data_IF_455523584231
#
_entry.id   IF_455523584231
#
_cell.length_a   1.000
_cell.length_b   1.000
_cell.length_c   1.000
_cell.angle_alpha   90.00
_cell.angle_beta   90.00
_cell.angle_gamma   90.00
#
_symmetry.space_group_name_H-M   'P 1'
#
loop_
_entity.id
_entity.type
_entity.pdbx_description
1 polymer ?
#
# COMPACT_ATOMS: atom_id res chain seq x y z
N UNK A 1 9.86 -9.16 -16.99
CA UNK A 1 8.74 -8.82 -17.13
C UNK A 1 9.11 -7.09 -17.24
N UNK A 2 7.83 -6.27 -18.14
CA UNK A 2 8.23 -4.98 -18.66
C UNK A 2 7.47 -4.09 -17.04
N UNK A 3 6.69 -4.56 -16.22
CA UNK A 3 6.06 -3.74 -15.33
C UNK A 3 6.28 -4.30 -13.85
N UNK A 4 7.01 -3.54 -13.12
CA UNK A 4 7.35 -4.02 -11.74
C UNK A 4 6.49 -3.19 -10.60
N UNK A 5 5.56 -3.96 -9.81
CA UNK A 5 4.89 -3.51 -8.59
C UNK A 5 5.20 -3.60 -7.44
N UNK A 6 6.02 -2.65 -6.85
CA UNK A 6 7.10 -3.10 -5.81
C UNK A 6 5.99 -2.32 -4.21
N UNK A 7 5.93 -3.39 -3.29
CA UNK A 7 5.38 -2.81 -1.86
C UNK A 7 6.18 -3.14 -0.97
N UNK A 8 6.63 -2.00 0.03
CA UNK A 8 7.95 -1.57 0.86
C UNK A 8 6.97 -1.86 2.12
N UNK A 9 6.81 -2.50 2.81
CA UNK A 9 6.56 -2.31 4.12
C UNK A 9 8.05 -2.62 5.19
N UNK A 10 7.26 -1.37 6.21
CA UNK A 10 8.60 -1.18 7.51
C UNK A 10 9.34 -0.24 7.48
N UNK A 11 8.71 0.93 6.62
CA UNK A 11 9.59 1.78 6.50
C UNK A 11 8.93 3.03 7.13
N UNK A 12 9.71 3.68 8.25
CA UNK A 12 9.29 5.09 8.77
C UNK A 12 9.59 6.19 7.56
N UNK A 13 8.97 7.53 7.72
CA UNK A 13 9.17 8.64 6.83
C UNK A 13 10.69 9.55 6.83
N UNK A 14 11.42 9.01 7.37
CA UNK A 14 12.94 8.85 7.97
C UNK A 14 13.79 8.25 6.83
N UNK A 15 13.46 7.24 6.60
CA UNK A 15 14.32 5.89 5.71
C UNK A 15 13.95 5.79 4.02
N UNK A 16 13.41 6.99 3.48
CA UNK A 16 13.24 7.61 2.11
C UNK A 16 14.59 6.87 1.13
N UNK A 17 15.67 7.69 1.43
CA UNK A 17 16.97 7.22 1.29
C UNK A 17 17.63 5.94 0.82
N UNK A 18 17.16 4.98 2.18
CA UNK A 18 17.01 3.88 1.93
C UNK A 18 16.63 3.21 0.98
N UNK A 19 15.39 3.49 0.70
CA UNK A 19 14.25 2.71 -0.38
C UNK A 19 14.84 2.89 -1.64
N UNK A 20 14.88 4.62 -1.74
CA UNK A 20 15.59 4.91 -3.40
C UNK A 20 16.63 4.12 -3.51
N UNK A 21 17.79 3.50 -2.88
CA UNK A 21 18.74 2.66 -2.97
C UNK A 21 18.38 1.93 -3.30
N UNK A 22 17.09 1.01 -2.64
CA UNK A 22 16.88 -0.73 -3.10
C UNK A 22 16.05 -0.15 -4.36
N UNK A 23 15.72 0.61 -4.81
CA UNK A 23 15.03 0.70 -6.49
C UNK A 23 15.59 1.05 -7.41
N UNK A 24 17.15 1.55 -7.07
CA UNK A 24 18.44 0.94 -7.83
C UNK A 24 19.22 -0.20 -8.03
N UNK A 25 18.75 -0.77 -6.75
CA UNK A 25 19.29 -2.14 -7.06
C UNK A 25 18.36 -3.15 -7.34
N UNK A 26 17.02 -2.69 -7.44
CA UNK A 26 15.94 -3.49 -8.62
C UNK A 26 16.31 -3.26 -9.87
N UNK A 27 16.64 -2.07 -10.50
CA UNK A 27 17.09 -2.20 -11.71
C UNK A 27 18.29 -2.30 -12.17
N UNK A 28 18.98 -2.45 -11.61
CA UNK A 28 20.42 -3.31 -11.20
C UNK A 28 20.26 -4.68 -11.81
N UNK A 29 19.55 -5.44 -10.96
CA UNK A 29 19.64 -6.65 -10.95
C UNK A 29 18.39 -6.97 -12.42
N UNK A 30 17.39 -6.22 -12.87
CA UNK A 30 16.77 -6.40 -13.92
C UNK A 30 17.98 -6.41 -15.29
N UNK A 31 18.59 -5.46 -14.91
CA UNK A 31 19.71 -5.01 -16.33
C UNK A 31 20.63 -6.30 -16.01
N UNK A 32 21.31 -7.08 -14.74
CA UNK A 32 21.67 -8.01 -15.00
C UNK A 32 21.41 -9.57 -15.03
N UNK A 33 19.91 -9.38 -15.61
CA UNK A 33 19.59 -10.74 -16.12
C UNK A 33 18.94 -10.17 -17.64
N UNK A 34 19.83 -9.55 -18.64
CA UNK A 34 19.82 -9.13 -19.50
C UNK A 34 18.25 -8.07 -20.17
N UNK A 35 17.98 -7.52 -18.91
CA UNK A 35 16.59 -6.87 -19.07
C UNK A 35 16.99 -5.44 -19.87
N UNK A 36 15.94 -4.87 -20.42
CA UNK A 36 16.30 -3.41 -21.08
C UNK A 36 15.92 -2.40 -20.46
N UNK A 37 16.92 -1.88 -19.76
CA UNK A 37 16.64 -0.84 -18.59
C UNK A 37 15.55 0.52 -19.07
N UNK A 38 15.74 0.82 -20.35
CA UNK A 38 14.98 1.18 -20.94
C UNK A 38 13.25 1.04 -20.87
N UNK A 39 13.31 0.04 -20.91
CA UNK A 39 11.52 -0.65 -21.07
C UNK A 39 11.03 -1.37 -20.19
N UNK A 40 11.86 -1.12 -18.51
CA UNK A 40 11.28 -1.17 -17.55
C UNK A 40 10.60 -0.33 -16.50
N UNK A 41 9.22 -0.45 -16.80
CA UNK A 41 8.08 0.62 -15.66
C UNK A 41 8.20 -0.47 -14.45
N UNK A 42 8.52 0.90 -13.53
CA UNK A 42 8.55 0.76 -11.66
C UNK A 42 7.41 1.59 -11.28
N UNK A 43 6.65 0.99 -10.25
CA UNK A 43 6.04 2.09 -9.35
C UNK A 43 6.24 1.16 -7.96
N UNK A 44 7.01 2.33 -6.95
CA UNK A 44 7.08 1.49 -5.91
C UNK A 44 6.17 2.32 -4.73
N UNK A 45 5.20 1.74 -3.99
CA UNK A 45 4.73 1.65 -2.79
C UNK A 45 5.59 1.59 -1.42
N UNK A 46 5.36 2.47 -0.63
CA UNK A 46 5.66 2.43 0.68
C UNK A 46 4.15 1.55 1.31
N UNK A 47 4.19 0.77 2.79
CA UNK A 47 3.06 0.02 3.20
C UNK A 47 3.54 0.39 4.56
N UNK A 48 2.39 1.16 5.45
CA UNK A 48 2.84 1.72 6.22
C UNK A 48 1.25 1.31 7.28
N UNK A 49 1.57 0.30 7.73
CA UNK A 49 0.69 -0.36 8.60
C UNK A 49 0.54 -0.24 10.58
N UNK A 50 1.28 0.31 10.73
CA UNK A 50 1.30 0.80 11.90
C UNK A 50 1.40 2.43 12.31
N UNK A 51 0.21 2.98 12.38
CA UNK A 51 0.33 4.49 12.79
C UNK A 51 -1.15 4.89 13.80
N UNK A 52 -1.13 5.85 14.14
CA UNK A 52 -2.24 6.12 14.90
C UNK A 52 -3.34 6.91 14.16
N UNK A 53 -3.56 7.21 12.64
CA UNK A 53 -4.65 7.65 11.95
C UNK A 53 -5.52 6.60 11.95
N UNK A 54 -6.79 7.20 12.36
CA UNK A 54 -8.35 6.02 12.54
C UNK A 54 -9.38 7.21 11.81
N UNK A 55 -10.04 6.32 11.00
CA UNK A 55 -11.27 6.65 10.34
C UNK A 55 -12.39 6.23 10.66
N UNK A 56 -13.35 7.09 10.62
CA UNK A 56 -14.70 6.69 11.23
C UNK A 56 -15.54 6.83 10.06
N UNK A 57 -16.80 6.05 10.63
CA UNK A 57 -18.13 6.19 9.62
C UNK A 57 -18.63 7.56 10.10
N UNK A 58 -19.35 7.71 9.38
CA UNK A 58 -20.00 9.05 9.95
C UNK A 58 -21.36 8.47 10.77
N UNK A 59 -21.13 9.23 12.52
CA UNK A 59 -21.84 9.14 12.98
C UNK A 59 -23.52 8.59 12.68
N UNK A 60 -24.34 7.28 13.56
CA UNK A 60 -25.52 7.46 12.75
C UNK A 60 -26.20 8.58 13.69
N UNK A 61 -27.76 8.30 14.37
CA UNK A 61 -28.05 9.76 15.16
C UNK A 61 -28.34 8.64 16.36
N UNK A 62 -28.02 7.73 16.71
CA UNK A 62 -27.83 7.04 18.22
C UNK A 62 -26.32 7.08 18.59
N UNK A 63 -25.61 8.08 17.98
CA UNK A 63 -24.51 8.73 18.13
C UNK A 63 -23.28 7.77 18.33
N UNK A 64 -23.42 6.31 17.96
CA UNK A 64 -22.71 5.20 17.60
C UNK A 64 -21.68 5.64 16.44
N UNK A 65 -20.29 5.38 17.05
CA UNK A 65 -19.35 5.50 16.05
C UNK A 65 -19.06 4.06 15.54
N UNK A 66 -18.85 4.15 14.20
CA UNK A 66 -18.12 2.39 13.38
C UNK A 66 -17.20 2.62 12.82
N UNK A 67 -16.52 1.50 12.23
CA UNK A 67 -15.19 1.29 11.33
C UNK A 67 -16.08 1.64 10.32
N UNK A 68 -15.35 2.15 9.05
CA UNK A 68 -15.79 2.17 7.90
C UNK A 68 -15.69 0.67 7.00
N UNK A 69 -16.64 0.83 5.93
CA UNK A 69 -16.68 -0.34 5.51
C UNK A 69 -15.89 -0.84 4.27
N UNK A 70 -15.08 -1.96 4.21
CA UNK A 70 -14.18 -2.01 3.26
C UNK A 70 -13.88 -1.79 1.86
N UNK A 71 -12.46 -0.94 1.97
CA UNK A 71 -12.74 -0.09 0.35
C UNK A 71 -12.75 1.18 0.64
N UNK A 72 -12.82 1.78 1.92
CA UNK A 72 -13.11 2.83 2.10
C UNK A 72 -11.61 3.78 1.82
N UNK A 73 -11.49 4.49 1.14
CA UNK A 73 -10.54 5.37 0.40
C UNK A 73 -10.58 6.62 1.36
N UNK A 74 -9.15 7.40 1.40
CA UNK A 74 -8.95 8.61 1.76
C UNK A 74 -7.52 8.94 1.19
N UNK A 75 -7.91 10.24 0.49
CA UNK A 75 -6.82 10.74 -0.42
C UNK A 75 -6.58 11.85 -0.40
N UNK A 76 -7.30 12.20 0.20
CA UNK A 76 -7.72 14.19 0.43
C UNK A 76 -7.63 14.87 1.95
N UNK A 77 -7.40 15.78 1.96
CA UNK A 77 -8.07 16.59 3.53
C UNK A 77 -6.60 16.42 4.39
N UNK A 78 -6.52 14.96 4.75
CA UNK A 78 -5.90 14.12 5.88
C UNK A 78 -4.67 13.35 5.35
N UNK A 79 -4.21 13.70 3.46
CA UNK A 79 -2.97 13.23 3.15
C UNK A 79 -1.79 14.25 3.47
N UNK A 80 -0.38 13.84 2.71
CA UNK A 80 0.59 14.18 2.73
C UNK A 80 0.51 15.63 1.83
N UNK A 81 0.60 17.15 1.77
CA UNK A 81 0.70 18.09 0.71
C UNK A 81 1.91 17.82 -0.60
N UNK A 82 2.61 17.04 0.32
CA UNK A 82 4.10 17.17 -1.18
C UNK A 82 3.88 15.74 -1.55
N UNK A 83 3.53 14.86 -0.92
CA UNK A 83 3.38 13.40 -1.40
C UNK A 83 2.11 12.96 -2.20
N UNK A 84 2.55 11.79 -3.10
CA UNK A 84 0.95 10.95 -3.07
C UNK A 84 1.29 10.07 -2.11
N UNK A 85 -0.38 10.21 -2.00
CA UNK A 85 -0.27 9.30 -0.73
C UNK A 85 -1.99 9.24 -0.41
N UNK A 86 -2.58 7.85 -0.11
CA UNK A 86 -3.68 7.40 0.25
C UNK A 86 -3.48 6.67 1.51
N UNK A 87 -4.99 6.91 2.43
CA UNK A 87 -5.71 5.15 3.05
C UNK A 87 -6.21 5.00 3.09
N UNK A 88 -5.91 3.53 2.93
CA UNK A 88 -6.99 2.86 2.49
C UNK A 88 -7.40 1.50 3.61
N UNK A 89 -8.75 1.30 4.03
CA UNK A 89 -9.82 0.16 5.05
C UNK A 89 -9.90 -0.87 3.85
N UNK A 90 -8.80 -1.68 3.48
CA UNK A 90 -9.23 -2.68 2.76
C UNK A 90 -10.12 -4.10 3.59
N UNK A 91 -10.34 -3.78 4.73
CA UNK A 91 -10.70 -5.32 5.50
C UNK A 91 -11.67 -4.39 6.57
N UNK A 92 -12.41 -5.81 6.56
CA UNK A 92 -13.13 -5.64 8.35
C UNK A 92 -12.58 -5.64 9.34
N UNK A 93 -12.61 -4.79 10.32
CA UNK A 93 -12.29 -4.93 11.52
C UNK A 93 -13.17 -5.65 12.55
N UNK A 94 -12.84 -6.83 12.64
CA UNK A 94 -13.23 -7.85 13.77
C UNK A 94 -13.18 -7.15 14.87
N UNK A 95 -12.42 -6.72 15.73
CA UNK A 95 -12.79 -6.31 16.73
C UNK A 95 -11.79 -4.78 17.17
N UNK A 96 -12.54 -3.77 17.61
CA UNK A 96 -11.73 -2.76 18.26
C UNK A 96 -11.91 -1.83 16.84
N UNK A 97 -11.03 -0.73 16.91
CA UNK A 97 -10.28 0.14 15.69
C UNK A 97 -10.00 -0.26 14.43
N UNK A 98 -10.69 -0.17 13.47
CA UNK A 98 -9.62 -0.28 12.28
C UNK A 98 -8.67 0.67 11.60
N UNK A 99 -7.37 0.36 11.99
CA UNK A 99 -6.47 1.14 11.01
C UNK A 99 -6.31 0.92 9.58
N UNK A 100 -6.76 1.78 8.94
CA UNK A 100 -6.66 1.54 7.42
C UNK A 100 -5.31 1.84 7.12
N UNK A 101 -4.70 0.83 5.76
CA UNK A 101 -3.17 1.21 6.07
C UNK A 101 -2.79 2.74 5.15
N UNK A 102 -1.84 3.27 5.41
CA UNK A 102 -1.35 4.50 4.73
C UNK A 102 -0.69 3.64 3.22
N UNK A 103 -0.43 4.36 2.19
CA UNK A 103 0.12 3.73 1.23
C UNK A 103 1.06 5.22 0.68
N UNK A 104 2.10 5.40 0.69
CA UNK A 104 2.53 6.54 -0.23
C UNK A 104 3.26 6.14 -1.50
N UNK A 105 3.31 6.72 -2.83
CA UNK A 105 3.64 6.30 -4.25
C UNK A 105 5.03 7.27 -3.89
N UNK A 106 5.98 6.53 -4.01
CA UNK A 106 7.65 6.82 -4.05
C UNK A 106 7.87 7.42 -5.62
N UNK A 107 7.47 6.38 -6.70
CA UNK A 107 7.53 6.40 -7.99
C UNK A 107 6.62 6.06 -8.58
N UNK A 108 6.07 6.47 -9.86
CA UNK A 108 5.35 5.87 -10.48
C UNK A 108 5.50 6.04 -12.11
N UNK A 109 6.13 5.34 -12.63
CA UNK A 109 6.91 5.47 -14.29
C UNK A 109 5.95 3.93 -14.76
N UNK A 110 4.57 3.92 -14.67
CA UNK A 110 3.76 3.28 -15.21
C UNK A 110 2.68 3.77 -15.70
N UNK A 111 1.99 3.96 -16.89
CA UNK A 111 0.93 4.83 -17.08
C UNK A 111 -0.19 4.47 -15.98
N UNK A 112 -0.25 4.18 -14.66
CA UNK A 112 -1.41 4.20 -14.52
C UNK A 112 -2.17 5.18 -13.34
N UNK A 113 -2.54 5.54 -13.59
CA UNK A 113 -3.59 6.75 -12.84
C UNK A 113 -3.94 6.26 -11.53
N UNK A 114 -3.75 7.24 -10.39
CA UNK A 114 -3.63 6.72 -8.95
C UNK A 114 -4.92 6.28 -8.63
N UNK A 115 -6.36 6.90 -9.15
CA UNK A 115 -7.66 5.76 -9.08
C UNK A 115 -7.55 4.32 -9.28
N UNK A 116 -6.31 4.15 -10.34
CA UNK A 116 -6.29 2.77 -11.03
C UNK A 116 -4.92 1.80 -10.18
N UNK A 117 -4.23 2.81 -9.43
CA UNK A 117 -3.25 2.28 -8.37
C UNK A 117 -4.08 1.95 -6.84
N UNK A 118 -5.18 2.51 -6.60
CA UNK A 118 -5.74 2.92 -5.30
C UNK A 118 -6.79 1.07 -5.93
N UNK A 119 -7.33 1.23 -6.47
CA UNK A 119 -8.41 -0.32 -6.68
C UNK A 119 -7.42 -1.03 -7.20
N UNK A 120 -6.34 -1.48 -7.82
CA UNK A 120 -5.36 -2.03 -8.12
C UNK A 120 -4.96 -2.96 -6.90
N UNK A 121 -4.76 -2.05 -5.52
CA UNK A 121 -3.92 -2.14 -4.43
C UNK A 121 -5.53 -2.74 -3.45
N UNK A 122 -6.32 -2.23 -3.63
CA UNK A 122 -7.75 -3.25 -3.20
C UNK A 122 -8.10 -4.42 -4.00
N UNK A 123 -8.15 -4.64 -4.99
CA UNK A 123 -8.34 -5.71 -5.63
C UNK A 123 -7.07 -6.71 -4.52
N UNK A 124 -5.41 -6.25 -4.68
CA UNK A 124 -4.79 -7.69 -4.35
C UNK A 124 -4.88 -7.46 -3.08
N UNK A 125 -5.69 -6.88 -2.02
CA UNK A 125 -6.45 -7.09 -0.47
C UNK A 125 -6.80 -8.30 -0.41
N UNK A 126 -7.54 -8.71 -1.64
CA UNK A 126 -8.66 -9.94 -1.47
C UNK A 126 -7.44 -11.24 -2.07
N UNK A 127 -7.00 -11.43 -2.35
CA UNK A 127 -6.13 -12.17 -3.17
C UNK A 127 -4.82 -13.30 -2.04
N UNK A 128 -4.75 -12.62 -0.89
CA UNK A 128 -4.43 -13.70 -0.17
C UNK A 128 -4.64 -15.13 0.59
N UNK A 129 -3.50 -15.63 0.07
CA UNK A 129 -4.20 -17.87 -0.18
C UNK A 129 -4.47 -17.83 1.88
N UNK A 130 -4.48 -17.44 2.57
CA UNK A 130 -5.21 -17.78 4.09
C UNK A 130 -5.96 -16.86 4.27
N UNK A 131 -7.00 -16.57 3.60
CA UNK A 131 -8.53 -15.70 3.78
C UNK A 131 -9.26 -15.29 3.09
N UNK A 132 -10.31 -16.05 3.48
CA UNK A 132 -11.51 -15.59 2.29
C UNK A 132 -12.12 -14.52 2.31
N UNK A 133 -11.53 -13.46 3.27
CA UNK A 133 -12.18 -12.07 3.35
C UNK A 133 -10.66 -10.84 3.20
N UNK A 134 -11.03 -9.90 2.82
CA UNK A 134 -9.56 -8.91 2.63
C UNK A 134 -9.26 -8.50 3.53
N UNK A 135 -7.69 -8.96 3.44
CA UNK A 135 -6.45 -8.57 4.38
C UNK A 135 -6.64 -6.65 4.72
N UNK A 136 -5.69 -6.33 6.05
CA UNK A 136 -5.25 -5.32 5.67
C UNK A 136 -4.64 -4.16 4.96
N UNK A 137 -3.45 -5.13 4.40
CA UNK A 137 -2.45 -4.00 3.41
C UNK A 137 -2.26 -5.42 2.45
N UNK A 138 -1.25 -5.01 1.53
CA UNK A 138 -1.49 -5.35 0.02
C UNK A 138 -0.40 -7.08 0.32
N UNK A 139 -1.02 -8.12 -0.29
CA UNK A 139 -0.49 -9.31 0.36
C UNK A 139 1.03 -9.41 -0.20
N UNK A 140 1.74 -8.83 -1.23
CA UNK A 140 3.10 -8.92 -1.30
C UNK A 140 4.06 -8.48 -0.13
N UNK A 141 3.37 -7.32 -0.10
CA UNK A 141 3.97 -7.31 1.76
C UNK A 141 3.89 -8.21 2.74
N UNK A 142 2.84 -8.07 2.55
CA UNK A 142 2.07 -9.10 3.83
C UNK A 142 3.01 -10.86 3.82
N UNK A 143 3.08 -11.22 2.67
CA UNK A 143 4.15 -12.47 2.79
C UNK A 143 5.29 -12.61 3.54
N UNK A 144 5.98 -10.83 2.79
CA UNK A 144 7.09 -10.63 2.70
C UNK A 144 7.56 -10.61 4.72
N UNK A 145 6.16 -10.54 4.99
CA UNK A 145 6.37 -10.18 6.42
C UNK A 145 5.77 -11.47 7.07
N UNK A 146 5.32 -12.42 6.62
CA UNK A 146 5.45 -14.04 6.58
C UNK A 146 6.40 -14.51 7.11
N UNK A 147 7.30 -14.54 5.94
CA UNK A 147 8.59 -15.16 5.84
C UNK A 147 9.98 -14.64 6.70
N UNK A 148 9.50 -13.06 6.89
CA UNK A 148 10.11 -13.00 8.25
C UNK A 148 10.00 -13.33 9.62
N UNK A 149 8.77 -13.58 9.65
CA UNK A 149 8.56 -14.37 11.09
C UNK A 149 8.85 -15.88 10.89
N UNK A 150 9.08 -16.24 10.14
CA UNK A 150 9.56 -18.04 9.96
C UNK A 150 11.31 -17.84 10.27
#
# INVERSE_FOLDING_TARGET
>A
PTNILYYRDGVSTGQFEEVLTELEQIRKAYIGLDGNRFQLKLIALFVVKRHLTCVYSTPRPNGKVQNCQPGTLVDSVITSPLYSDFYLQSHHALDGTAIPTHYFVLESKMDLSLPELQNLTYQLCHTYVRSTAGVSYAPPAYYADRLCER
#
